data_IF_749664945452
#
_entry.id   IF_749664945452
#
_cell.length_a   1.000
_cell.length_b   1.000
_cell.length_c   1.000
_cell.angle_alpha   90.00
_cell.angle_beta   90.00
_cell.angle_gamma   90.00
#
_symmetry.space_group_name_H-M   'P 1'
#
loop_
_entity.id
_entity.type
_entity.pdbx_description
1 polymer ?
#
# COMPACT_ATOMS: atom_id res chain seq x y z
N UNK A 1 59.14 -1.31 47.68
CA UNK A 1 58.02 -0.45 46.38
C UNK A 1 57.72 -1.16 45.58
N UNK A 2 57.43 -2.08 45.32
CA UNK A 2 56.95 -2.83 44.49
C UNK A 2 55.64 -3.50 44.34
N UNK A 3 55.17 -3.66 45.06
CA UNK A 3 53.58 -4.43 45.51
C UNK A 3 52.28 -3.28 46.09
N UNK A 4 52.90 -1.86 46.59
CA UNK A 4 51.98 -0.58 46.18
C UNK A 4 52.04 -0.07 44.60
N UNK A 5 52.60 -0.56 43.60
CA UNK A 5 52.73 0.25 42.23
C UNK A 5 51.89 -0.73 41.67
N UNK A 6 51.71 -2.23 42.12
CA UNK A 6 50.78 -3.54 40.97
C UNK A 6 49.53 -3.18 41.91
N UNK A 7 48.95 -2.70 42.90
CA UNK A 7 48.32 -3.12 43.24
C UNK A 7 47.40 -1.29 42.95
N UNK A 8 48.07 -0.45 42.73
CA UNK A 8 47.95 0.93 42.15
C UNK A 8 47.05 0.44 40.57
N UNK A 9 48.12 -0.05 39.48
CA UNK A 9 47.89 -0.47 38.20
C UNK A 9 46.39 -1.62 38.05
N UNK A 10 46.73 -2.29 39.07
CA UNK A 10 45.08 -3.28 39.28
C UNK A 10 43.89 -2.58 39.37
N UNK A 11 44.25 -1.79 40.25
CA UNK A 11 43.08 -0.96 40.63
C UNK A 11 42.21 0.34 39.11
N UNK A 12 43.30 0.82 38.55
CA UNK A 12 43.27 1.13 37.31
C UNK A 12 42.38 0.53 35.98
N UNK A 13 42.95 -0.87 35.72
CA UNK A 13 42.73 -1.70 35.10
C UNK A 13 41.41 -1.76 35.43
N UNK A 14 40.77 -2.38 36.48
CA UNK A 14 39.31 -2.67 36.98
C UNK A 14 38.51 -1.09 36.62
N UNK A 15 39.08 -0.20 36.96
CA UNK A 15 38.37 1.17 36.99
C UNK A 15 37.69 1.20 35.57
N UNK A 16 38.85 1.32 34.74
CA UNK A 16 38.50 1.56 33.55
C UNK A 16 37.01 0.37 32.19
N UNK A 17 37.81 -0.67 33.00
CA UNK A 17 37.03 -2.02 33.27
C UNK A 17 35.18 -1.85 32.80
N UNK A 18 35.02 -1.49 34.22
CA UNK A 18 33.96 -0.68 34.39
C UNK A 18 33.23 0.46 34.03
N UNK A 19 34.04 1.45 33.74
CA UNK A 19 33.83 2.71 32.99
C UNK A 19 33.12 2.03 31.39
N UNK A 20 34.18 0.96 31.01
CA UNK A 20 33.63 0.90 29.46
C UNK A 20 32.25 0.65 29.54
N UNK A 21 32.37 -1.03 30.69
CA UNK A 21 30.93 -1.66 30.54
C UNK A 21 29.62 -0.43 31.12
N UNK A 22 29.83 0.08 31.66
CA UNK A 22 28.84 1.40 31.95
C UNK A 22 28.85 1.98 30.70
N UNK A 23 30.26 2.48 29.84
CA UNK A 23 29.62 3.35 28.43
C UNK A 23 28.57 2.08 27.70
N UNK A 24 29.18 0.95 27.63
CA UNK A 24 28.55 -0.05 26.68
C UNK A 24 27.40 0.03 26.98
N UNK A 25 26.65 -0.26 28.28
CA UNK A 25 25.07 -0.21 28.74
C UNK A 25 24.74 1.01 28.41
N UNK A 26 25.15 2.13 28.90
CA UNK A 26 24.61 3.54 28.36
C UNK A 26 23.89 3.55 27.24
N UNK A 27 25.35 3.05 26.24
CA UNK A 27 24.95 3.10 24.60
C UNK A 27 24.10 2.25 23.70
N UNK A 28 24.18 0.75 24.70
CA UNK A 28 22.73 -0.44 24.47
C UNK A 28 21.60 -0.06 25.25
N UNK A 29 21.69 0.47 26.12
CA UNK A 29 20.00 0.80 26.76
C UNK A 29 19.26 2.07 26.29
N UNK A 30 20.08 3.45 25.23
CA UNK A 30 19.66 4.00 24.56
C UNK A 30 18.69 3.96 24.04
N UNK A 31 19.20 2.58 23.15
CA UNK A 31 18.78 2.55 21.62
C UNK A 31 17.19 1.77 21.67
N UNK A 32 16.44 1.57 22.67
CA UNK A 32 15.10 0.55 22.80
C UNK A 32 14.06 1.35 23.01
N UNK A 33 14.05 2.71 23.06
CA UNK A 33 12.44 3.89 22.89
C UNK A 33 12.32 4.51 21.82
N UNK A 34 13.31 4.86 20.88
CA UNK A 34 13.17 6.14 20.05
C UNK A 34 11.97 5.36 18.88
N UNK A 35 10.53 5.63 19.02
CA UNK A 35 9.85 5.60 17.96
C UNK A 35 8.98 4.27 16.98
N UNK A 36 9.14 3.37 18.69
CA UNK A 36 7.14 2.26 18.63
C UNK A 36 6.05 3.86 18.88
N UNK A 37 5.47 4.37 17.91
CA UNK A 37 4.02 4.81 18.02
C UNK A 37 3.42 3.62 18.11
N UNK A 38 2.63 3.86 18.96
CA UNK A 38 1.31 2.85 18.99
C UNK A 38 0.80 3.00 17.44
N UNK A 39 0.64 1.56 17.28
CA UNK A 39 0.44 1.25 15.65
C UNK A 39 -1.21 1.35 16.00
N UNK A 40 -1.77 3.05 15.46
CA UNK A 40 -3.03 2.89 15.71
C UNK A 40 -4.23 1.75 14.81
N UNK A 41 -3.77 1.29 14.34
CA UNK A 41 -4.35 0.50 12.88
C UNK A 41 -4.28 -1.11 13.37
N UNK A 42 -3.17 -1.57 14.87
CA UNK A 42 -2.77 -2.77 15.27
C UNK A 42 -3.92 -3.49 15.17
N UNK A 43 -5.28 -3.41 15.48
CA UNK A 43 -6.39 -4.28 15.55
C UNK A 43 -6.86 -4.44 14.51
N UNK A 44 -7.22 -3.54 13.42
CA UNK A 44 -7.37 -3.07 12.00
C UNK A 44 -6.80 -4.50 11.27
N UNK A 45 -5.18 -4.43 11.36
CA UNK A 45 -4.37 -5.67 10.52
C UNK A 45 -4.56 -6.89 10.40
N UNK A 46 -4.79 -7.21 9.02
CA UNK A 46 -4.85 -8.77 8.72
C UNK A 46 -3.46 -9.14 8.59
N UNK A 47 -2.32 -8.42 7.78
CA UNK A 47 -1.40 -8.81 7.54
C UNK A 47 -0.33 -8.24 8.38
N UNK A 48 0.61 -9.12 8.85
CA UNK A 48 1.78 -9.00 9.40
C UNK A 48 2.99 -8.74 8.54
N UNK A 49 2.94 -8.13 7.53
CA UNK A 49 3.95 -7.87 6.31
C UNK A 49 4.27 -6.68 6.43
N UNK A 50 3.58 -5.59 7.07
CA UNK A 50 3.48 -3.97 6.63
C UNK A 50 4.06 -3.03 7.34
N UNK A 51 4.83 -3.99 8.33
CA UNK A 51 5.68 -3.03 9.36
C UNK A 51 6.60 -2.31 8.60
N UNK A 52 7.04 -1.21 8.21
CA UNK A 52 7.61 -0.10 7.06
C UNK A 52 7.56 -0.50 5.71
N UNK A 53 6.96 -1.12 4.97
CA UNK A 53 6.76 -1.09 3.81
C UNK A 53 6.02 0.77 3.20
N UNK A 54 7.28 1.48 2.31
CA UNK A 54 6.74 2.28 1.81
C UNK A 54 6.44 1.43 0.32
N UNK A 55 4.74 1.86 0.54
CA UNK A 55 3.83 1.28 -0.52
C UNK A 55 3.24 2.67 -0.68
N UNK A 56 2.97 3.06 -1.80
CA UNK A 56 2.48 4.34 -2.37
C UNK A 56 3.36 5.56 -2.42
N UNK A 57 2.72 6.63 -3.28
CA UNK A 57 3.66 7.97 -3.32
C UNK A 57 2.86 8.83 -4.36
N UNK A 58 3.12 9.90 -4.62
CA UNK A 58 2.63 10.40 -5.26
C UNK A 58 2.68 10.29 -7.35
N UNK A 59 1.61 10.40 -8.10
CA UNK A 59 1.62 10.19 -9.21
C UNK A 59 1.16 11.63 -10.09
N UNK A 60 1.08 11.29 -11.54
CA UNK A 60 0.15 11.51 -12.25
C UNK A 60 -0.52 10.96 -13.51
N UNK A 61 -1.73 10.82 -13.18
CA UNK A 61 -2.54 10.09 -14.95
C UNK A 61 -3.50 10.58 -15.11
N UNK A 62 -4.66 9.65 -16.13
CA UNK A 62 -5.28 10.17 -16.96
C UNK A 62 -6.54 9.44 -16.75
N UNK A 63 -7.84 10.05 -16.18
CA UNK A 63 -8.91 9.61 -15.24
C UNK A 63 -9.92 9.04 -17.11
N UNK A 64 -10.62 8.74 -16.29
CA UNK A 64 -11.89 8.35 -17.94
C UNK A 64 -12.26 9.35 -18.50
N UNK A 65 -12.54 10.37 -18.17
CA UNK A 65 -13.05 12.08 -18.86
C UNK A 65 -11.47 12.75 -19.68
N UNK A 66 -10.71 12.11 -19.62
CA UNK A 66 -9.30 12.44 -20.11
C UNK A 66 -8.59 13.37 -19.68
N UNK A 67 -8.76 13.40 -18.37
CA UNK A 67 -8.21 14.96 -17.36
C UNK A 67 -6.98 14.01 -16.54
N UNK A 68 -5.80 15.21 -16.92
CA UNK A 68 -4.95 14.89 -15.78
C UNK A 68 -5.46 14.54 -14.50
N UNK A 69 -4.90 14.03 -13.34
CA UNK A 69 -5.19 13.53 -12.13
C UNK A 69 -3.80 13.57 -11.39
N UNK A 70 -3.96 14.06 -10.10
CA UNK A 70 -2.90 13.14 -9.02
C UNK A 70 -3.33 12.86 -8.18
N UNK A 71 -2.50 11.62 -7.16
CA UNK A 71 -2.69 10.72 -6.03
C UNK A 71 -4.02 12.50 -4.94
N UNK A 72 -3.45 13.45 -5.01
CA UNK A 72 -4.29 14.25 -3.81
C UNK A 72 -5.66 14.64 -4.92
N UNK A 73 -5.84 14.47 -5.98
CA UNK A 73 -7.11 14.93 -6.38
C UNK A 73 -8.10 13.68 -6.37
N UNK A 74 -7.43 12.51 -6.35
CA UNK A 74 -8.25 10.73 -5.83
C UNK A 74 -8.07 10.36 -4.51
N UNK A 75 -7.16 10.41 -3.80
CA UNK A 75 -7.15 10.35 -2.90
C UNK A 75 -7.83 11.09 -1.36
N UNK A 76 -8.77 11.98 -1.95
CA UNK A 76 -9.81 12.81 -1.29
C UNK A 76 -10.47 11.77 -0.18
N UNK A 77 -11.05 11.12 -0.10
CA UNK A 77 -11.80 9.78 0.54
C UNK A 77 -10.73 8.46 0.69
N UNK A 78 -11.57 7.53 1.71
CA UNK A 78 -11.06 6.15 1.43
C UNK A 78 -11.00 5.86 0.20
N UNK A 79 -10.49 5.04 -0.18
CA UNK A 79 -10.00 4.47 -1.63
C UNK A 79 -9.72 3.15 -1.30
N UNK A 80 -10.26 2.33 -2.08
CA UNK A 80 -9.87 0.98 -2.72
C UNK A 80 -9.46 0.62 -4.14
N UNK A 81 -8.39 0.91 -4.04
CA UNK A 81 -7.72 0.92 -5.55
C UNK A 81 -7.19 -0.66 -5.87
N UNK A 82 -7.01 -0.73 -7.06
CA UNK A 82 -6.97 -2.03 -7.69
C UNK A 82 -6.60 -2.20 -8.97
N UNK A 83 -5.49 -2.30 -9.21
CA UNK A 83 -4.53 -2.74 -10.41
C UNK A 83 -4.93 -3.68 -11.46
N UNK A 84 -5.28 -3.01 -12.61
CA UNK A 84 -5.87 -4.35 -13.58
C UNK A 84 -5.76 -3.97 -15.17
N UNK A 85 -6.44 -4.48 -16.35
CA UNK A 85 -6.54 -4.14 -17.24
C UNK A 85 -7.98 -4.87 -18.06
N UNK A 86 -8.25 -4.03 -18.73
CA UNK A 86 -10.06 -4.08 -19.05
C UNK A 86 -10.24 -5.29 -20.20
N UNK A 87 -9.04 -5.95 -20.38
CA UNK A 87 -9.26 -7.21 -21.72
C UNK A 87 -8.95 -8.23 -20.74
N UNK A 88 -8.83 -8.66 -19.50
CA UNK A 88 -8.75 -9.51 -18.62
C UNK A 88 -9.94 -10.74 -18.61
N UNK A 89 -9.75 -11.68 -19.25
CA UNK A 89 -10.60 -12.48 -19.04
C UNK A 89 -11.29 -13.58 -18.19
N UNK A 90 -10.70 -12.84 -16.67
CA UNK A 90 -10.57 -13.89 -16.07
C UNK A 90 -11.03 -13.03 -14.33
N UNK A 91 -9.43 -12.64 -14.03
CA UNK A 91 -9.39 -12.51 -12.63
C UNK A 91 -9.77 -11.37 -12.29
N UNK A 92 -9.98 -10.43 -13.54
CA UNK A 92 -9.96 -8.39 -13.07
C UNK A 92 -11.44 -8.44 -12.86
N UNK A 93 -12.02 -8.98 -13.81
CA UNK A 93 -13.45 -8.97 -13.32
C UNK A 93 -14.17 -9.11 -11.96
N UNK A 94 -13.45 -10.40 -11.71
CA UNK A 94 -13.78 -11.44 -10.18
C UNK A 94 -13.64 -10.34 -9.20
N UNK A 95 -12.25 -9.93 -9.05
CA UNK A 95 -11.94 -8.65 -7.92
C UNK A 95 -12.32 -7.54 -7.91
N UNK A 96 -12.67 -6.70 -9.03
CA UNK A 96 -13.61 -5.46 -9.18
C UNK A 96 -14.77 -5.63 -9.08
N UNK A 97 -15.62 -6.89 -8.80
CA UNK A 97 -16.97 -6.85 -8.46
C UNK A 97 -16.88 -6.96 -7.34
N UNK A 98 -16.08 -7.84 -6.41
CA UNK A 98 -15.59 -7.87 -5.20
C UNK A 98 -15.05 -6.41 -4.34
N UNK A 99 -14.72 -6.24 -5.20
CA UNK A 99 -14.39 -4.45 -4.60
C UNK A 99 -15.52 -3.73 -4.31
N UNK A 100 -16.02 -3.66 -5.25
CA UNK A 100 -17.46 -3.39 -6.04
C UNK A 100 -18.65 -3.16 -4.61
N UNK A 101 -18.79 -4.74 -4.21
CA UNK A 101 -19.78 -4.90 -3.68
C UNK A 101 -19.00 -4.78 -2.22
N UNK A 102 -17.86 -4.67 -1.92
CA UNK A 102 -17.28 -4.36 -0.49
C UNK A 102 -17.62 -2.86 -0.68
N UNK A 103 -17.63 -1.74 -1.19
CA UNK A 103 -17.57 -0.20 -1.63
C UNK A 103 -19.58 -0.38 -0.89
N UNK A 104 -20.67 -1.06 -2.10
CA UNK A 104 -21.81 -1.32 -1.73
C UNK A 104 -22.07 -1.39 0.14
N UNK A 105 -21.58 -2.45 0.61
CA UNK A 105 -21.55 -3.29 2.05
C UNK A 105 -21.15 -1.68 2.83
N UNK A 106 -20.28 -1.12 2.55
CA UNK A 106 -19.71 0.08 3.23
C UNK A 106 -20.76 1.38 3.49
N UNK A 107 -20.94 1.46 2.07
CA UNK A 107 -22.26 3.12 1.71
C UNK A 107 -23.29 2.41 2.67
N UNK A 108 -24.05 1.14 2.44
CA UNK A 108 -24.93 0.68 3.55
C UNK A 108 -25.04 1.26 4.75
N UNK A 109 -23.70 1.23 5.36
CA UNK A 109 -23.42 1.79 7.09
C UNK A 109 -22.62 3.08 6.68
N UNK A 110 -23.43 3.70 5.48
CA UNK A 110 -23.21 5.07 5.91
C UNK A 110 -21.26 5.78 6.06
N UNK A 111 -20.42 4.60 5.64
CA UNK A 111 -19.15 4.70 5.25
C UNK A 111 -18.73 5.23 3.82
N UNK A 112 -18.49 6.20 3.49
CA UNK A 112 -17.82 6.50 2.45
C UNK A 112 -16.65 6.08 1.78
N UNK A 113 -16.45 5.26 0.76
CA UNK A 113 -15.14 4.80 0.04
C UNK A 113 -15.23 5.11 -1.44
N UNK A 114 -14.12 5.70 -2.52
CA UNK A 114 -14.53 5.58 -3.58
C UNK A 114 -13.07 4.42 -4.55
N UNK A 115 -14.49 3.29 -5.47
CA UNK A 115 -13.46 2.39 -5.75
C UNK A 115 -12.45 2.93 -6.71
N UNK A 116 -11.61 2.74 -6.92
CA UNK A 116 -10.10 3.08 -8.29
C UNK A 116 -9.76 1.85 -8.85
N UNK A 117 -9.99 2.25 -10.13
CA UNK A 117 -9.10 0.99 -11.43
C UNK A 117 -7.77 2.47 -11.93
N UNK A 118 -7.12 1.39 -11.65
CA UNK A 118 -5.74 1.51 -12.99
C UNK A 118 -5.39 0.59 -13.56
N UNK A 119 -5.46 1.11 -14.58
CA UNK A 119 -5.02 0.67 -15.70
C UNK A 119 -3.49 0.04 -16.03
N UNK A 120 -3.42 -1.13 -16.05
CA UNK A 120 -1.64 -1.18 -16.61
C UNK A 120 -1.61 -1.84 -18.16
N UNK A 121 -2.25 -1.60 -18.96
CA UNK A 121 -2.42 -1.62 -20.42
C UNK A 121 -2.74 -0.27 -21.12
N UNK A 122 -2.09 0.67 -20.62
CA UNK A 122 -2.32 2.01 -21.60
C UNK A 122 -2.16 1.88 -23.08
N UNK A 123 -1.78 0.87 -23.40
CA UNK A 123 -2.28 0.46 -25.06
C UNK A 123 -3.51 0.04 -25.41
N UNK A 124 -4.06 -0.83 -24.97
CA UNK A 124 -5.83 -0.73 -25.44
C UNK A 124 -6.57 -0.10 -23.95
N UNK A 125 -6.25 0.52 -22.88
CA UNK A 125 -7.15 0.99 -22.05
C UNK A 125 -7.15 2.54 -22.24
N UNK A 126 -7.88 2.76 -23.11
CA UNK A 126 -7.81 4.37 -23.22
C UNK A 126 -8.89 5.13 -22.32
N UNK A 127 -8.94 6.33 -22.19
CA UNK A 127 -9.57 6.83 -20.86
C UNK A 127 -11.84 5.88 -21.76
N UNK A 128 -11.36 6.63 -22.52
CA UNK A 128 -12.86 5.99 -23.21
C UNK A 128 -13.29 4.68 -22.53
N UNK A 129 -12.07 3.67 -23.12
CA UNK A 129 -12.69 2.33 -22.45
C UNK A 129 -12.03 2.07 -21.20
N UNK A 130 -11.87 2.92 -20.36
CA UNK A 130 -11.75 2.68 -19.07
C UNK A 130 -13.23 3.25 -18.54
N UNK A 131 -13.81 4.58 -19.27
CA UNK A 131 -15.06 5.06 -18.49
C UNK A 131 -15.98 3.97 -18.85
N UNK A 132 -16.37 3.22 -20.02
CA UNK A 132 -17.55 2.08 -19.63
C UNK A 132 -17.24 1.13 -19.31
N UNK A 133 -15.89 0.46 -18.81
CA UNK A 133 -15.51 -0.72 -17.59
C UNK A 133 -15.66 -0.03 -16.81
N UNK A 134 -15.26 0.86 -15.95
CA UNK A 134 -16.03 1.48 -14.83
C UNK A 134 -17.24 1.70 -14.07
N UNK A 135 -17.93 2.30 -15.60
CA UNK A 135 -19.40 2.74 -15.15
C UNK A 135 -20.15 1.09 -15.28
N UNK A 136 -19.51 0.11 -16.15
CA UNK A 136 -20.66 -1.15 -16.02
C UNK A 136 -20.60 -1.73 -14.56
N UNK A 137 -19.66 -1.28 -13.88
CA UNK A 137 -18.77 -2.20 -12.64
C UNK A 137 -19.34 -1.50 -11.30
N UNK A 138 -19.02 -0.07 -11.30
CA UNK A 138 -19.40 0.99 -10.22
C UNK A 138 -19.87 2.09 -10.11
N UNK A 139 -21.04 2.87 -9.92
CA UNK A 139 -21.28 3.91 -10.76
C UNK A 139 -20.01 5.08 -9.98
N UNK A 140 -19.80 4.76 -8.58
CA UNK A 140 -18.53 5.37 -7.67
C UNK A 140 -17.06 5.57 -8.59
N UNK A 141 -17.35 4.61 -9.58
CA UNK A 141 -15.56 4.34 -9.73
C UNK A 141 -14.96 4.91 -11.01
N UNK A 142 -13.70 5.40 -10.23
CA UNK A 142 -13.25 6.39 -11.07
C UNK A 142 -11.84 5.31 -11.56
N UNK A 143 -11.82 5.36 -12.86
CA UNK A 143 -11.13 4.68 -14.15
C UNK A 143 -9.61 5.35 -14.10
N UNK A 144 -8.90 5.25 -14.01
CA UNK A 144 -7.17 5.44 -14.37
C UNK A 144 -6.66 5.23 -15.62
N UNK A 145 -5.93 5.42 -16.22
CA UNK A 145 -4.53 5.50 -17.46
C UNK A 145 -3.65 6.35 -17.57
N UNK A 146 -2.99 6.38 -18.31
CA UNK A 146 -1.79 6.99 -18.97
C UNK A 146 -0.52 6.29 -19.74
N UNK A 147 0.03 7.28 -19.59
CA UNK A 147 1.01 6.74 -20.78
C UNK A 147 2.00 5.55 -20.35
N UNK A 148 2.47 4.71 -20.46
CA UNK A 148 3.53 3.83 -19.99
C UNK A 148 4.50 4.32 -18.83
N UNK A 149 5.13 5.26 -19.42
CA UNK A 149 6.14 5.50 -18.16
C UNK A 149 5.04 6.52 -16.70
N UNK A 150 4.34 6.66 -16.89
CA UNK A 150 3.06 7.28 -15.72
C UNK A 150 2.44 5.96 -15.39
N UNK A 151 2.49 4.48 -16.01
CA UNK A 151 2.00 3.55 -15.48
C UNK A 151 3.30 2.71 -14.79
N UNK A 152 4.06 3.02 -15.45
CA UNK A 152 5.65 1.96 -14.73
C UNK A 152 5.89 2.89 -13.67
N UNK A 153 5.89 4.18 -13.19
CA UNK A 153 5.61 4.70 -12.11
C UNK A 153 4.84 4.97 -11.19
N UNK A 154 3.51 4.81 -11.44
CA UNK A 154 2.52 4.26 -10.40
C UNK A 154 3.11 2.89 -10.15
N UNK A 155 3.16 2.06 -10.79
CA UNK A 155 3.54 0.70 -10.56
C UNK A 155 4.60 0.12 -9.18
N UNK A 156 5.02 1.54 -9.73
CA UNK A 156 6.85 1.15 -8.70
C UNK A 156 6.31 1.38 -7.50
N UNK A 157 5.52 2.79 -7.52
CA UNK A 157 5.71 2.98 -5.82
C UNK A 157 4.44 2.41 -4.90
N UNK A 158 3.55 1.75 -5.83
CA UNK A 158 2.76 1.05 -5.43
C UNK A 158 3.53 -0.80 -5.31
N UNK A 159 4.43 -1.02 -5.67
CA UNK A 159 4.87 -2.25 -6.13
C UNK A 159 4.34 -3.12 -6.52
N UNK A 160 3.38 -2.71 -7.34
CA UNK A 160 2.89 -4.25 -7.88
C UNK A 160 3.17 -3.84 -9.67
N UNK A 161 3.80 -5.45 -9.58
CA UNK A 161 3.80 -5.90 -10.65
C UNK A 161 2.97 -6.40 -12.04
N UNK A 162 4.00 -5.98 -13.35
CA UNK A 162 3.03 -6.45 -14.67
C UNK A 162 3.69 -6.71 -15.70
N UNK A 163 3.42 -7.21 -16.24
CA UNK A 163 4.22 -7.69 -17.92
C UNK A 163 3.35 -8.29 -18.76
N UNK A 164 3.10 -7.74 -19.78
CA UNK A 164 2.45 -7.91 -21.09
C UNK A 164 3.43 -9.03 -21.59
N UNK A 165 2.89 -10.35 -22.08
CA UNK A 165 2.56 -11.72 -22.05
C UNK A 165 2.37 -11.49 -24.24
N UNK A 166 3.45 -10.55 -24.95
CA UNK A 166 3.44 -10.20 -26.57
C UNK A 166 3.64 -11.29 -26.65
N UNK A 167 2.19 -12.19 -27.77
CA UNK A 167 2.63 -13.27 -28.72
C UNK A 167 2.78 -12.24 -29.97
N UNK A 168 3.00 -12.66 -31.28
CA UNK A 168 2.73 -12.71 -32.59
C UNK A 168 1.25 -12.12 -32.94
N UNK A 169 0.46 -12.57 -31.93
CA UNK A 169 -1.25 -11.47 -32.52
C UNK A 169 -1.54 -10.71 -31.66
N UNK A 170 -2.21 -9.90 -32.39
CA UNK A 170 -2.95 -8.36 -31.21
C UNK A 170 -3.61 -8.88 -29.88
N UNK A 171 -3.65 -10.66 -29.69
CA UNK A 171 -4.29 -10.68 -28.41
C UNK A 171 -3.27 -11.17 -27.35
N UNK A 172 -3.35 -10.20 -26.14
CA UNK A 172 -2.18 -10.59 -25.24
C UNK A 172 -2.79 -10.48 -23.88
N UNK A 173 -2.12 -10.99 -23.02
CA UNK A 173 -2.37 -11.36 -21.91
C UNK A 173 -1.71 -10.20 -20.67
N UNK A 174 -1.95 -9.69 -19.95
CA UNK A 174 -0.55 -9.22 -18.89
C UNK A 174 -0.84 -9.98 -17.67
N UNK A 175 0.49 -10.76 -17.06
CA UNK A 175 0.43 -11.57 -16.38
C UNK A 175 0.79 -9.75 -15.32
N UNK A 176 -0.42 -9.95 -13.80
CA UNK A 176 0.28 -8.78 -12.81
C UNK A 176 -0.24 -9.27 -11.44
N UNK A 177 0.20 -8.54 -10.47
CA UNK A 177 -0.16 -8.49 -9.04
C UNK A 177 -1.65 -8.27 -8.69
N UNK A 178 -2.30 -8.99 -7.85
CA UNK A 178 -3.79 -9.12 -7.98
C UNK A 178 -4.12 -8.59 -6.52
N UNK A 179 -3.66 -7.53 -5.85
CA UNK A 179 -3.43 -7.33 -4.70
C UNK A 179 -4.55 -6.00 -4.43
N UNK A 180 -5.93 -5.57 -3.49
CA UNK A 180 -6.66 -4.50 -3.58
C UNK A 180 -5.65 -3.56 -2.32
N UNK A 181 -6.04 -2.26 -2.61
CA UNK A 181 -5.14 -1.40 -1.66
C UNK A 181 -6.13 -0.37 -1.11
N UNK A 182 -5.92 -0.39 0.46
CA UNK A 182 -6.51 0.50 1.39
C UNK A 182 -5.52 1.88 1.32
N UNK A 183 -6.59 3.33 1.00
CA UNK A 183 -5.83 4.22 1.13
C UNK A 183 -6.42 4.89 1.87
N UNK A 184 -5.96 5.70 2.98
CA UNK A 184 -6.68 6.35 3.35
C UNK A 184 -5.93 7.90 3.47
N UNK A 185 -6.88 9.02 3.43
CA UNK A 185 -6.38 10.70 2.97
C UNK A 185 -5.04 11.17 3.59
N UNK A 186 -4.94 10.74 4.87
CA UNK A 186 -4.05 11.07 6.45
C UNK A 186 -2.81 10.63 5.81
N UNK A 187 -3.06 9.23 5.62
CA UNK A 187 -2.06 8.10 5.61
C UNK A 187 -1.41 7.49 4.96
N UNK A 188 -2.14 7.80 3.52
CA UNK A 188 -1.57 7.08 2.39
C UNK A 188 -2.13 5.16 2.41
N UNK A 189 -1.33 4.71 2.16
CA UNK A 189 -1.27 3.26 2.05
C UNK A 189 -1.54 2.53 3.41
N UNK A 190 -2.44 1.85 3.80
CA UNK A 190 -2.47 1.38 4.89
C UNK A 190 -2.95 -0.21 5.08
N UNK A 191 -3.37 -1.09 4.53
CA UNK A 191 -3.41 -2.46 4.11
C UNK A 191 -3.30 -2.69 2.46
N UNK A 192 -3.48 -3.96 2.58
CA UNK A 192 -3.64 -4.73 1.11
C UNK A 192 -4.70 -5.79 1.74
N UNK A 193 -5.70 -6.42 0.30
CA UNK A 193 -6.04 -7.17 0.45
C UNK A 193 -5.85 -8.20 -0.41
N UNK A 194 -5.43 -9.42 0.12
CA UNK A 194 -5.52 -10.79 -1.39
C UNK A 194 -6.71 -11.17 -1.90
N UNK A 195 -6.21 -12.04 -2.45
CA UNK A 195 -7.82 -12.23 -3.23
C UNK A 195 -9.17 -13.37 -2.69
N UNK A 196 -8.28 -14.15 -1.24
CA UNK A 196 -9.10 -14.68 -0.07
C UNK A 196 -9.76 -14.13 0.04
N UNK A 197 -9.82 -12.62 0.49
CA UNK A 197 -10.60 -11.76 1.11
C UNK A 197 -12.10 -11.63 0.31
N UNK A 198 -13.19 -12.05 1.00
CA UNK A 198 -14.48 -11.81 0.76
C UNK A 198 -15.12 -9.87 0.70
N UNK A 199 -15.95 -9.94 -0.10
CA UNK A 199 -16.48 -8.50 0.14
C UNK A 199 -16.66 -8.04 1.38
N UNK A 200 -17.18 -8.69 2.23
CA UNK A 200 -17.87 -8.50 3.75
C UNK A 200 -16.38 -8.31 4.36
N UNK A 201 -15.61 -9.08 4.24
CA UNK A 201 -14.13 -9.25 5.01
C UNK A 201 -13.42 -7.56 4.57
N UNK A 202 -13.45 -7.75 3.41
CA UNK A 202 -12.53 -6.07 2.84
C UNK A 202 -13.66 -4.79 3.50
N UNK A 203 -15.18 -4.99 3.81
CA UNK A 203 -15.78 -3.68 3.87
C UNK A 203 -15.63 -3.76 5.53
N UNK A 204 -15.62 -4.99 6.58
CA UNK A 204 -15.20 -4.81 7.75
C UNK A 204 -14.06 -4.38 8.30
N UNK A 205 -13.05 -4.79 7.60
CA UNK A 205 -11.37 -4.15 8.06
C UNK A 205 -11.63 -2.80 7.23
N UNK A 206 -12.11 -2.55 6.22
CA UNK A 206 -12.12 -0.90 5.87
C UNK A 206 -12.99 -0.16 6.98
N UNK A 207 -14.13 -0.18 7.34
CA UNK A 207 -14.34 0.65 8.36
C UNK A 207 -13.79 0.43 10.06
N UNK A 208 -12.98 -0.68 10.02
CA UNK A 208 -12.39 -0.64 11.11
C UNK A 208 -11.19 0.12 11.19
N UNK A 209 -10.56 0.49 9.86
CA UNK A 209 -9.68 1.72 9.51
C UNK A 209 -9.51 2.74 9.58
N UNK A 210 -10.95 3.04 9.13
CA UNK A 210 -11.79 4.58 8.72
C UNK A 210 -11.68 5.06 10.67
N UNK A 211 -12.34 3.95 11.08
CA UNK A 211 -12.87 4.31 12.57
C UNK A 211 -11.76 4.34 13.39
N UNK A 212 -10.55 4.13 12.91
CA UNK A 212 -9.26 4.18 13.67
C UNK A 212 -8.48 5.63 13.37
N UNK A 213 -8.70 6.01 12.00
CA UNK A 213 -8.28 7.08 11.31
C UNK A 213 -8.05 9.04 11.63
#
# INVERSE_FOLDING_TARGET
MSRSLGLLISLFAVGLLLLSLAIFWFLTSGQSNLGQGVDRFAECRTSTALGNSNIGGEFELINQTGQTVTDKDIFKEPTILYFGYTFCPDICPLDIYRNAEAVDLLDKNEISVTPVFVSIDPERDTPEVIGDFVSFHHPKMIGLTGSKDQIDQVSKVYKTYYKAQRSNDDFYLVDHSTLTYLILPEYGFVEFFRRDKSADEIADITACFIKHS
#
